data_IF_333589523990
#
_entry.id   IF_333589523990
#
_cell.length_a   1.000
_cell.length_b   1.000
_cell.length_c   1.000
_cell.angle_alpha   90.00
_cell.angle_beta   90.00
_cell.angle_gamma   90.00
#
_symmetry.space_group_name_H-M   'P 1'
#
loop_
_entity.id
_entity.type
_entity.pdbx_description
1 polymer ?
#
# COMPACT_ATOMS: atom_id res chain seq x y z
N UNK A 1 -23.66 -8.07 8.60
CA UNK A 1 -22.96 -8.83 9.88
C UNK A 1 -21.89 -9.76 8.59
N UNK A 2 -22.42 -9.90 7.27
CA UNK A 2 -21.52 -11.21 6.58
C UNK A 2 -20.43 -10.84 6.21
N UNK A 3 -19.96 -9.52 6.30
CA UNK A 3 -18.49 -9.53 5.92
C UNK A 3 -17.58 -9.52 7.07
N UNK A 4 -17.77 -9.59 8.20
CA UNK A 4 -17.26 -10.06 9.37
C UNK A 4 -16.99 -11.70 9.58
N UNK A 5 -18.09 -12.63 8.97
CA UNK A 5 -18.06 -13.68 9.05
C UNK A 5 -16.97 -13.94 7.98
N UNK A 6 -16.97 -13.41 6.75
CA UNK A 6 -16.57 -13.84 5.71
C UNK A 6 -14.85 -14.02 6.33
N UNK A 7 -14.54 -12.30 6.80
CA UNK A 7 -13.08 -12.45 7.73
C UNK A 7 -12.68 -12.89 8.69
N UNK A 8 -13.56 -13.57 9.37
CA UNK A 8 -13.42 -14.00 10.55
C UNK A 8 -12.78 -15.58 9.92
N UNK A 9 -12.84 -15.88 8.84
CA UNK A 9 -12.02 -17.09 8.22
C UNK A 9 -10.37 -17.19 8.37
N UNK A 10 -9.97 -16.14 8.01
CA UNK A 10 -9.12 -15.61 8.40
C UNK A 10 -8.02 -15.64 9.33
N UNK A 11 -8.80 -14.96 10.70
CA UNK A 11 -8.84 -15.12 12.12
C UNK A 11 -8.27 -16.24 12.42
N UNK A 12 -9.38 -17.62 11.86
CA UNK A 12 -9.00 -18.86 12.54
C UNK A 12 -8.00 -19.73 11.63
N UNK A 13 -7.55 -19.02 10.42
CA UNK A 13 -6.13 -19.70 10.01
C UNK A 13 -4.80 -18.98 10.59
N UNK A 14 -4.20 -20.34 10.85
CA UNK A 14 -3.06 -20.37 11.81
C UNK A 14 -1.52 -19.96 11.31
N UNK A 15 -1.74 -19.93 9.45
CA UNK A 15 -0.97 -19.14 8.68
C UNK A 15 -1.00 -17.59 8.75
N UNK A 16 -1.85 -17.01 8.88
CA UNK A 16 -2.70 -15.48 9.26
C UNK A 16 -1.69 -14.85 10.18
N UNK A 17 -1.09 -13.92 9.94
CA UNK A 17 -0.82 -12.61 11.10
C UNK A 17 -1.66 -12.41 11.23
N UNK A 18 -2.21 -11.53 10.30
CA UNK A 18 -2.92 -10.08 10.00
C UNK A 18 -4.05 -9.97 8.81
N UNK A 19 -4.99 -9.28 8.82
CA UNK A 19 -5.22 -8.68 7.87
C UNK A 19 -6.01 -7.57 7.71
N UNK A 20 -6.52 -6.71 6.36
CA UNK A 20 -7.08 -5.63 6.28
C UNK A 20 -8.07 -5.55 5.09
N UNK A 21 -9.51 -5.22 5.17
CA UNK A 21 -10.35 -4.56 3.97
C UNK A 21 -9.77 -3.02 3.92
N UNK A 22 -8.90 -2.84 2.84
CA UNK A 22 -8.24 -1.17 2.67
C UNK A 22 -9.23 -0.50 1.78
N UNK A 23 -9.21 0.35 1.43
CA UNK A 23 -9.74 1.52 0.15
C UNK A 23 -8.76 0.86 -0.88
N UNK A 24 -8.79 1.35 -2.33
CA UNK A 24 -8.26 1.27 -3.20
C UNK A 24 -7.24 2.63 -3.12
N UNK A 25 -7.18 3.29 -2.26
CA UNK A 25 -6.27 4.30 -2.12
C UNK A 25 -5.23 4.16 -0.59
N UNK A 26 -5.74 3.01 -0.15
CA UNK A 26 -4.85 2.08 0.77
C UNK A 26 -5.36 2.60 2.18
N UNK A 27 -6.35 3.38 2.71
CA UNK A 27 -6.92 3.91 4.20
C UNK A 27 -7.68 2.45 4.73
N UNK A 28 -7.15 1.76 5.98
CA UNK A 28 -7.90 0.86 6.52
C UNK A 28 -9.35 1.01 6.60
N UNK A 29 -10.36 0.11 6.23
CA UNK A 29 -11.69 0.04 6.79
C UNK A 29 -11.71 -0.99 8.30
N UNK A 30 -11.41 -1.90 7.80
CA UNK A 30 -11.53 -2.51 8.80
C UNK A 30 -9.97 -3.66 8.86
N UNK A 31 -9.46 -3.73 10.13
CA UNK A 31 -8.14 -4.15 10.47
C UNK A 31 -8.01 -5.16 11.48
N UNK A 32 -7.59 -6.23 11.34
CA UNK A 32 -6.94 -7.31 12.51
C UNK A 32 -5.35 -8.23 12.18
N UNK A 33 -4.54 -7.27 13.45
CA UNK A 33 -3.56 -7.63 13.86
C UNK A 33 -2.64 -7.46 12.96
N UNK A 34 -3.07 -6.75 11.61
CA UNK A 34 -1.94 -5.90 10.85
C UNK A 34 -1.03 -5.12 11.25
N UNK A 35 0.18 -5.14 11.51
CA UNK A 35 1.17 -4.29 11.76
C UNK A 35 1.33 -3.11 10.97
N UNK A 36 1.54 -1.99 11.69
CA UNK A 36 1.52 -0.46 11.21
C UNK A 36 2.70 -0.19 10.29
N UNK A 37 3.39 -1.15 10.68
CA UNK A 37 4.94 -0.79 9.53
C UNK A 37 4.63 -1.74 8.20
N UNK A 38 3.78 -2.14 7.50
CA UNK A 38 3.79 -2.54 6.77
C UNK A 38 2.60 -1.98 6.50
N UNK A 39 1.38 -1.12 6.47
CA UNK A 39 1.03 -0.11 6.13
C UNK A 39 1.44 1.27 5.25
N UNK A 40 2.58 1.31 5.36
CA UNK A 40 3.23 2.59 4.00
C UNK A 40 3.13 1.40 2.76
N UNK A 41 3.81 0.35 3.34
CA UNK A 41 4.50 -0.27 1.95
C UNK A 41 3.42 -0.79 0.93
N UNK A 42 1.95 -1.00 1.60
CA UNK A 42 1.21 -1.33 1.24
C UNK A 42 -0.01 -0.32 0.16
N UNK A 43 0.43 0.72 1.25
CA UNK A 43 -0.28 2.33 0.41
C UNK A 43 0.92 2.36 -0.81
N UNK A 44 2.15 2.67 -0.50
CA UNK A 44 2.85 3.24 -1.64
C UNK A 44 2.72 1.79 -2.96
N UNK A 45 2.91 0.65 -2.98
CA UNK A 45 2.16 -0.55 -3.81
C UNK A 45 0.81 -0.20 -4.40
N UNK A 46 -0.30 0.08 -4.18
CA UNK A 46 -1.75 0.77 -4.13
C UNK A 46 -1.41 2.18 -5.34
N UNK A 47 -0.54 3.15 -4.63
CA UNK A 47 -0.71 4.43 -5.22
C UNK A 47 -0.20 4.26 -6.76
N UNK A 48 0.71 3.30 -7.44
CA UNK A 48 1.43 2.93 -8.48
C UNK A 48 0.67 1.45 -9.08
N UNK A 49 0.20 0.45 -8.59
CA UNK A 49 -0.37 -0.72 -9.47
C UNK A 49 -2.06 -0.93 -8.92
N UNK A 50 -2.67 0.16 -8.02
CA UNK A 50 -4.29 -0.11 -7.77
C UNK A 50 -4.73 -0.29 -9.30
N UNK A 51 -4.65 0.61 -10.11
CA UNK A 51 -5.38 0.34 -11.54
C UNK A 51 -5.29 -1.19 -12.55
N UNK A 52 -4.54 -2.12 -12.18
CA UNK A 52 -4.29 -3.43 -12.56
C UNK A 52 -4.25 -4.19 -11.57
N UNK A 53 -4.18 -3.71 -10.30
CA UNK A 53 -4.39 -4.85 -8.96
C UNK A 53 -5.49 -5.71 -8.81
N UNK A 54 -5.07 -7.26 -9.29
CA UNK A 54 -5.99 -8.06 -9.28
C UNK A 54 -5.28 -9.09 -8.04
N UNK A 55 -4.32 -9.61 -7.97
CA UNK A 55 -3.66 -10.24 -6.85
C UNK A 55 -1.88 -9.80 -7.22
N UNK A 56 -1.90 -9.29 -6.00
CA UNK A 56 0.02 -9.23 -5.79
C UNK A 56 0.66 -9.86 -4.08
N UNK A 57 1.87 -10.09 -4.52
CA UNK A 57 2.52 -10.02 -3.33
C UNK A 57 3.28 -9.34 -2.64
N UNK A 58 3.54 -8.42 -1.88
CA UNK A 58 4.44 -7.79 -1.03
C UNK A 58 5.17 -8.14 0.11
N UNK A 59 6.68 -8.23 -0.27
CA UNK A 59 7.81 -8.86 0.63
C UNK A 59 7.44 -7.71 1.77
N UNK A 60 7.65 -8.55 3.25
CA UNK A 60 8.41 -7.44 4.29
C UNK A 60 8.82 -8.64 5.16
N UNK A 61 9.83 -7.72 6.11
CA UNK A 61 10.28 -8.59 7.14
C UNK A 61 9.56 -9.32 8.24
N UNK A 62 8.14 -9.42 8.11
CA UNK A 62 7.38 -10.06 9.05
C UNK A 62 6.62 -11.08 8.61
N UNK A 63 7.14 -11.36 7.13
CA UNK A 63 6.29 -12.45 6.41
C UNK A 63 5.96 -11.93 4.74
N UNK A 64 4.70 -12.41 4.11
CA UNK A 64 4.27 -12.36 2.54
C UNK A 64 2.97 -11.11 2.66
N UNK A 65 2.60 -10.24 2.49
CA UNK A 65 1.43 -9.74 2.34
C UNK A 65 0.96 -9.63 0.91
N UNK A 66 -0.33 -10.44 0.76
CA UNK A 66 -1.44 -10.57 -0.46
C UNK A 66 -1.99 -9.51 -0.76
N UNK A 67 -2.12 -8.86 -1.80
CA UNK A 67 -3.27 -7.92 -1.74
C UNK A 67 -3.96 -8.53 -2.76
N UNK A 68 -5.09 -8.37 -2.92
CA UNK A 68 -6.26 -8.66 -3.36
C UNK A 68 -7.51 -7.97 -4.02
N UNK A 69 -7.72 -7.92 -5.42
CA UNK A 69 -8.93 -6.92 -5.41
C UNK A 69 -10.46 -7.93 -5.63
N UNK A 70 -10.75 -7.17 -4.53
CA UNK A 70 -12.12 -7.90 -4.10
C UNK A 70 -13.38 -7.11 -5.17
N UNK A 71 -13.01 -5.66 -5.31
CA UNK A 71 -13.60 -4.89 -6.11
C UNK A 71 -13.54 -3.28 -6.38
N UNK A 72 -13.53 -2.34 -7.38
CA UNK A 72 -12.80 -1.50 -8.34
C UNK A 72 -12.76 -0.42 -6.55
N UNK A 73 -13.62 -0.94 -5.52
CA UNK A 73 -13.44 0.06 -4.44
C UNK A 73 -12.08 -0.24 -3.53
N UNK A 74 -12.61 -1.65 -3.73
CA UNK A 74 -12.14 -2.73 -2.08
C UNK A 74 -10.71 -3.57 -2.48
N UNK A 75 -10.07 -3.08 -1.61
CA UNK A 75 -8.49 -4.46 -2.07
C UNK A 75 -8.59 -5.14 -0.52
N UNK A 76 -8.28 -6.34 -0.19
CA UNK A 76 -8.31 -7.58 0.94
C UNK A 76 -6.71 -7.36 1.01
N UNK A 77 -5.93 -6.71 1.64
CA UNK A 77 -4.65 -7.42 2.53
C UNK A 77 -4.63 -8.34 3.42
N UNK A 78 -3.95 -9.51 2.88
CA UNK A 78 -3.57 -9.97 4.40
C UNK A 78 -1.91 -10.89 4.45
N UNK A 79 -1.65 -10.43 5.61
CA UNK A 79 0.08 -10.59 6.09
C UNK A 79 0.01 -12.64 6.62
N UNK A 80 0.93 -12.98 5.95
CA UNK A 80 1.06 -14.55 6.12
C UNK A 80 2.25 -14.61 7.05
N UNK A 81 2.33 -15.37 7.67
CA UNK A 81 3.66 -16.22 8.35
C UNK A 81 4.66 -16.47 7.44
N UNK A 82 5.96 -15.95 7.24
CA UNK A 82 6.95 -16.56 6.13
C UNK A 82 7.32 -18.19 6.05
N UNK A 83 6.59 -18.82 6.68
CA UNK A 83 6.75 -20.91 6.80
C UNK A 83 5.62 -20.58 5.40
N UNK A 84 4.47 -20.06 5.18
CA UNK A 84 3.83 -20.54 4.79
C UNK A 84 4.56 -20.11 2.82
N UNK A 85 4.15 -21.20 2.15
CA UNK A 85 4.92 -20.94 0.29
C UNK A 85 3.69 -19.98 0.25
N UNK A 86 4.61 -19.16 -1.17
CA UNK A 86 3.12 -18.31 -1.57
C UNK A 86 2.26 -18.98 -2.35
N UNK A 87 2.89 -19.68 -3.12
CA UNK A 87 1.30 -20.42 -3.77
C UNK A 87 -0.31 -20.62 -2.81
N UNK A 88 0.18 -21.18 -1.86
CA UNK A 88 -0.53 -21.49 -0.40
C UNK A 88 -1.44 -20.00 0.10
N UNK A 89 -0.48 -18.81 0.51
CA UNK A 89 -1.13 -17.48 0.27
C UNK A 89 -1.66 -17.22 -0.12
N UNK A 90 -1.53 -16.89 -1.98
CA UNK A 90 -2.14 -16.59 -3.02
C UNK A 90 -3.52 -17.43 -2.76
N UNK A 91 -3.47 -18.68 -2.45
CA UNK A 91 -4.38 -19.57 -2.54
C UNK A 91 -5.96 -19.25 -1.65
N UNK A 92 -5.10 -18.82 -0.46
CA UNK A 92 -6.25 -18.70 0.13
C UNK A 92 -6.99 -17.79 0.64
N UNK A 93 -6.46 -16.14 -0.14
CA UNK A 93 -6.49 -15.33 -0.42
C UNK A 93 -7.59 -15.15 -1.45
N UNK A 94 -7.71 -16.00 -2.37
CA UNK A 94 -8.85 -16.02 -3.64
C UNK A 94 -9.70 -16.62 -3.07
N UNK A 95 -9.71 -17.63 -1.98
CA UNK A 95 -10.70 -18.34 -1.58
C UNK A 95 -11.63 -17.05 -0.54
N UNK A 96 -11.04 -16.04 -0.44
CA UNK A 96 -11.47 -15.40 1.20
C UNK A 96 -12.20 -14.36 -0.04
N UNK A 97 -11.38 -14.09 -0.88
CA UNK A 97 -12.22 -12.73 -2.36
C UNK A 97 -13.69 -13.91 -3.05
N UNK A 98 -12.99 -15.06 -3.05
CA UNK A 98 -14.28 -15.89 -3.92
C UNK A 98 -16.09 -15.09 -2.84
N UNK A 99 -15.55 -15.13 -1.75
CA UNK A 99 -16.53 -15.14 -0.66
C UNK A 99 -17.04 -13.76 -0.34
N UNK A 100 -15.72 -12.85 -0.68
CA UNK A 100 -16.21 -11.40 -0.15
C UNK A 100 -16.95 -10.33 -1.16
N UNK A 101 -16.60 -11.20 -2.53
CA UNK A 101 -17.34 -10.54 -4.05
C UNK A 101 -18.99 -10.65 -4.27
N UNK A 102 -19.44 -12.12 -3.22
CA UNK A 102 -20.89 -12.35 -2.88
C UNK A 102 -21.63 -11.26 -1.72
N UNK A 103 -20.57 -10.47 -1.18
CA UNK A 103 -21.07 -9.90 0.21
C UNK A 103 -21.37 -7.99 -0.12
N UNK A 104 -22.53 -7.54 0.08
CA UNK A 104 -22.50 -6.46 -0.29
C UNK A 104 -21.85 -5.58 0.93
N UNK A 105 -20.62 -4.87 0.40
CA UNK A 105 -19.53 -4.27 0.85
C UNK A 105 -20.26 -2.77 1.27
N UNK A 106 -20.07 -1.92 2.20
CA UNK A 106 -20.59 -0.67 2.39
C UNK A 106 -19.69 0.32 1.55
N UNK A 107 -20.21 1.36 0.84
CA UNK A 107 -19.35 2.22 0.45
C UNK A 107 -17.79 2.82 1.27
N UNK A 108 -17.05 3.05 0.71
CA UNK A 108 -15.93 3.38 1.68
C UNK A 108 -16.04 4.59 1.69
N UNK A 109 -15.47 4.81 3.36
CA UNK A 109 -15.47 5.95 3.90
C UNK A 109 -14.37 7.48 2.70
N UNK A 110 -15.04 8.50 3.12
CA UNK A 110 -14.08 9.59 1.85
C UNK A 110 -13.36 9.77 2.96
N UNK A 111 -11.92 9.57 2.16
CA UNK A 111 -10.82 10.22 2.43
C UNK A 111 -10.68 11.46 2.74
N UNK A 112 -10.11 11.90 4.00
CA UNK A 112 -9.69 13.28 3.74
C UNK A 112 -8.65 13.84 3.29
N UNK A 113 -9.09 14.74 2.18
CA UNK A 113 -7.56 14.96 1.41
C UNK A 113 -6.33 15.67 2.33
N UNK A 114 -5.57 14.88 2.14
CA UNK A 114 -4.49 15.55 2.68
C UNK A 114 -3.96 16.71 1.65
N UNK A 115 -3.44 17.98 2.33
CA UNK A 115 -3.11 18.84 1.49
C UNK A 115 -1.23 18.73 0.58
N UNK A 116 -1.63 18.64 -0.43
CA UNK A 116 -0.64 18.49 -1.14
C UNK A 116 0.52 19.33 -0.83
N UNK A 117 1.66 19.16 0.09
CA UNK A 117 2.79 19.90 0.51
C UNK A 117 3.67 20.98 -0.66
N UNK A 118 3.11 21.35 -1.27
CA UNK A 118 4.00 22.37 -2.60
C UNK A 118 5.01 22.50 -1.88
N UNK A 119 6.23 22.01 -2.54
CA UNK A 119 7.79 22.13 -2.15
C UNK A 119 8.27 22.90 -2.88
N UNK A 120 8.32 24.29 -2.68
CA UNK A 120 8.66 25.25 -3.39
C UNK A 120 10.17 25.02 -3.37
N UNK A 121 10.71 24.69 -4.54
CA UNK A 121 11.62 24.38 -4.85
C UNK A 121 12.65 25.99 -4.95
N UNK A 122 13.49 26.38 -4.28
CA UNK A 122 13.96 27.56 -4.21
C UNK A 122 15.08 27.53 -4.87
N UNK A 123 14.99 28.44 -6.35
CA UNK A 123 16.21 27.95 -7.24
C UNK A 123 17.57 28.16 -6.62
N UNK A 124 19.03 27.46 -6.81
CA UNK A 124 20.25 27.97 -6.16
C UNK A 124 20.56 29.15 -7.20
N UNK A 125 20.51 30.49 -6.35
CA UNK A 125 21.02 32.04 -6.93
C UNK A 125 22.76 31.02 -7.48
N UNK A 126 22.68 31.22 -8.64
CA UNK A 126 23.92 31.02 -9.20
C UNK A 126 25.03 32.75 -8.91
N UNK A 127 25.94 32.34 -8.07
CA UNK A 127 27.15 33.36 -7.64
C UNK A 127 27.83 33.54 -8.77
N UNK A 128 27.80 34.68 -9.41
CA UNK A 128 28.92 35.20 -10.42
C UNK A 128 30.14 35.51 -10.00
N UNK A 129 31.16 34.47 -10.88
CA UNK A 129 32.53 34.60 -10.81
C UNK A 129 32.81 35.88 -11.20
N UNK A 130 33.75 36.46 -10.16
CA UNK A 130 34.23 37.44 -10.73
C UNK A 130 35.92 37.27 -11.43
N UNK A 131 35.63 38.24 -12.55
CA UNK A 131 36.71 38.23 -13.37
C UNK A 131 38.29 38.68 -13.23
N UNK A 132 39.13 37.77 -12.88
CA UNK A 132 40.71 38.57 -12.62
C UNK A 132 40.68 39.12 -13.52
N UNK A 133 41.86 40.10 -12.95
CA UNK A 133 43.31 40.65 -13.51
C UNK A 133 43.26 40.80 -14.67
N UNK A 134 43.33 42.45 -15.44
CA UNK A 134 43.64 42.72 -16.51
C UNK A 134 45.38 42.77 -16.37
N UNK A 135 46.08 42.12 -17.77
CA UNK A 135 47.24 42.26 -17.97
C UNK A 135 48.00 43.37 -18.18
N UNK A 136 49.25 44.06 -17.29
CA UNK A 136 50.41 45.39 -17.49
C UNK A 136 50.61 44.78 -18.93
N UNK A 137 50.82 46.39 -19.35
CA UNK A 137 51.96 46.65 -20.92
C UNK A 137 53.16 47.07 -20.17
N UNK A 138 53.98 47.05 -20.70
CA UNK A 138 55.28 47.71 -20.34
C UNK A 138 55.32 48.38 -21.66
N UNK A 139 56.24 49.97 -20.90
CA UNK A 139 56.51 50.83 -21.47
C UNK A 139 57.57 51.56 -20.64
#
# INVERSE_FOLDING_TARGET
>A
MELERVLTKLKFDESVLGYALITNDGHPFLSFSLPDEVLPRIKGTLKIHANDLKLMNVMTGQGSVVLARVNPKWVLAVLFAPELHLGGALSRTQDVVSLLVQVNLPPPPIAPIEPEIEVEIEEPVLSELEPGVKPVTAK
#
